data_IF_770915579506
#
_entry.id   IF_770915579506
#
_cell.length_a   1.000
_cell.length_b   1.000
_cell.length_c   1.000
_cell.angle_alpha   90.00
_cell.angle_beta   90.00
_cell.angle_gamma   90.00
#
_symmetry.space_group_name_H-M   'P 1'
#
loop_
_entity.id
_entity.type
_entity.pdbx_description
1 polymer ?
#
# COMPACT_ATOMS: atom_id res chain seq x y z
N UNK A 1 14.31 23.00 71.10
CA UNK A 1 13.49 22.47 70.24
C UNK A 1 14.03 22.76 68.46
N UNK A 2 13.87 21.73 68.31
CA UNK A 2 14.77 21.47 66.77
C UNK A 2 14.16 22.37 65.69
N UNK A 3 15.24 22.23 64.49
CA UNK A 3 14.76 23.10 63.55
C UNK A 3 16.13 22.76 62.38
N UNK A 4 16.58 21.63 62.13
CA UNK A 4 17.61 21.76 61.09
C UNK A 4 16.76 21.63 59.43
N UNK A 5 17.34 22.13 58.42
CA UNK A 5 16.91 21.92 56.96
C UNK A 5 17.36 22.98 56.26
N UNK A 6 18.79 22.75 55.53
CA UNK A 6 19.24 22.22 54.13
C UNK A 6 18.57 22.77 53.32
N UNK A 7 19.96 23.36 52.53
CA UNK A 7 19.16 24.06 51.20
C UNK A 7 19.99 23.09 50.16
N UNK A 8 19.18 22.58 49.13
CA UNK A 8 19.23 21.99 47.98
C UNK A 8 18.33 22.57 46.91
N UNK A 9 19.18 23.17 45.95
CA UNK A 9 18.73 23.68 44.71
C UNK A 9 18.13 22.77 43.36
N UNK A 10 16.77 24.04 42.75
CA UNK A 10 16.12 23.11 41.84
C UNK A 10 17.09 23.33 40.85
N UNK A 11 17.47 21.75 40.08
CA UNK A 11 18.30 21.30 38.81
C UNK A 11 16.97 21.33 37.77
N UNK A 12 16.47 22.65 37.10
CA UNK A 12 15.72 21.95 35.89
C UNK A 12 16.42 20.99 34.85
N UNK A 13 16.15 19.81 34.82
CA UNK A 13 16.61 19.03 34.04
C UNK A 13 16.17 18.84 32.54
N UNK A 14 16.16 19.28 31.74
CA UNK A 14 15.48 19.03 29.99
C UNK A 14 15.75 17.36 29.83
N UNK A 15 14.45 16.99 29.88
CA UNK A 15 14.34 15.60 29.21
C UNK A 15 13.94 15.39 28.08
N UNK A 16 15.81 15.37 27.13
CA UNK A 16 15.54 15.04 26.22
C UNK A 16 14.48 13.86 25.81
N UNK A 17 13.56 13.58 25.39
CA UNK A 17 13.00 12.64 24.66
C UNK A 17 13.16 11.89 23.63
N UNK A 18 13.91 10.39 23.62
CA UNK A 18 14.28 9.97 22.68
C UNK A 18 13.49 9.14 21.60
N UNK A 19 13.06 9.79 20.73
CA UNK A 19 11.44 9.24 19.46
C UNK A 19 12.35 7.85 19.12
N UNK A 20 12.30 6.85 19.31
CA UNK A 20 13.00 5.56 18.70
C UNK A 20 11.92 5.29 17.07
N UNK A 21 12.23 6.07 16.52
CA UNK A 21 11.86 5.52 14.90
C UNK A 21 11.96 4.35 14.37
N UNK A 22 10.78 3.78 14.54
CA UNK A 22 10.81 2.30 13.99
C UNK A 22 10.91 2.38 12.79
N UNK A 23 12.00 1.55 12.34
CA UNK A 23 11.89 1.34 10.62
C UNK A 23 10.93 0.22 9.94
N UNK A 24 9.94 0.68 9.15
CA UNK A 24 8.87 -0.50 8.56
C UNK A 24 9.46 -1.51 8.05
N UNK A 25 9.78 -2.46 7.88
CA UNK A 25 9.98 -3.86 7.37
C UNK A 25 9.57 -3.83 6.76
N UNK A 26 9.86 -3.38 5.11
CA UNK A 26 9.25 -3.92 3.55
C UNK A 26 9.11 -5.52 3.60
N UNK A 27 7.81 -6.15 3.80
CA UNK A 27 7.29 -7.76 3.33
C UNK A 27 7.62 -8.03 2.20
N UNK A 28 8.32 -8.94 2.35
CA UNK A 28 8.44 -9.75 0.40
C UNK A 28 6.80 -10.03 0.20
N UNK A 29 6.41 -10.03 -0.83
CA UNK A 29 5.01 -10.31 -1.27
C UNK A 29 5.26 -10.93 -2.39
N UNK A 30 5.42 -12.75 -2.16
CA UNK A 30 5.46 -14.05 -2.56
C UNK A 30 4.90 -13.57 -3.84
N UNK A 31 2.95 -13.34 -4.20
CA UNK A 31 2.52 -13.32 -5.11
C UNK A 31 2.91 -12.19 -6.30
N UNK A 32 3.60 -11.44 -5.31
CA UNK A 32 4.03 -9.79 -6.66
C UNK A 32 5.09 -10.21 -7.15
N UNK A 33 6.00 -11.02 -7.01
CA UNK A 33 7.59 -11.85 -7.18
C UNK A 33 7.47 -12.55 -8.74
N UNK A 34 5.90 -13.32 -8.54
CA UNK A 34 6.02 -13.48 -9.91
C UNK A 34 5.01 -12.84 -11.63
N UNK A 35 5.40 -11.27 -11.16
CA UNK A 35 4.77 -10.41 -11.88
C UNK A 35 6.00 -9.55 -12.93
N UNK A 36 5.86 -9.44 -14.19
CA UNK A 36 6.68 -9.27 -14.73
C UNK A 36 6.81 -7.65 -14.63
N UNK A 37 7.93 -6.99 -14.50
CA UNK A 37 7.77 -4.92 -14.90
C UNK A 37 7.36 -5.13 -16.24
N UNK A 38 7.54 -3.74 -16.36
CA UNK A 38 6.98 -3.24 -18.09
C UNK A 38 5.41 -2.42 -18.04
N UNK A 39 5.22 -2.29 -19.38
CA UNK A 39 4.02 -1.73 -19.79
C UNK A 39 2.86 -2.33 -19.17
N UNK A 40 1.68 -2.03 -18.58
CA UNK A 40 0.96 -3.01 -18.41
C UNK A 40 -0.46 -2.12 -18.64
N UNK A 41 -1.79 -2.88 -19.28
CA UNK A 41 -3.23 -2.40 -19.47
C UNK A 41 -4.03 -3.00 -18.05
N UNK A 42 -4.37 -1.91 -17.43
CA UNK A 42 -5.26 -1.83 -16.58
C UNK A 42 -6.98 -2.09 -17.21
N UNK A 43 -7.84 -2.78 -17.37
CA UNK A 43 -9.09 -3.06 -17.89
C UNK A 43 -10.27 -3.77 -16.56
N UNK A 44 -11.18 -3.00 -16.23
CA UNK A 44 -12.56 -3.43 -15.84
C UNK A 44 -13.34 -4.08 -16.04
N UNK A 45 -13.50 -5.45 -15.28
CA UNK A 45 -14.14 -6.44 -16.16
C UNK A 45 -15.44 -6.32 -15.86
N UNK A 46 -16.30 -6.92 -16.70
CA UNK A 46 -17.94 -6.35 -16.99
C UNK A 46 -18.31 -5.22 -17.19
N UNK A 47 -18.04 -3.94 -17.60
CA UNK A 47 -18.04 -2.80 -17.96
C UNK A 47 -16.90 -2.72 -19.29
N UNK A 48 -17.82 -1.78 -20.28
CA UNK A 48 -16.84 -1.28 -20.87
C UNK A 48 -16.46 0.06 -20.35
N UNK A 49 -15.21 0.33 -20.75
CA UNK A 49 -14.70 1.51 -19.94
C UNK A 49 -13.25 1.56 -20.67
N UNK A 50 -12.90 3.11 -19.67
CA UNK A 50 -11.41 3.24 -20.34
C UNK A 50 -10.05 2.02 -20.03
N UNK A 51 -9.41 2.10 -20.73
CA UNK A 51 -7.91 1.07 -20.50
C UNK A 51 -7.12 2.15 -19.55
N UNK A 52 -6.79 1.66 -18.47
CA UNK A 52 -5.59 2.62 -18.32
C UNK A 52 -4.04 1.56 -18.16
N UNK A 53 -3.19 2.74 -18.42
CA UNK A 53 -2.14 2.10 -19.02
C UNK A 53 -1.38 2.94 -17.94
N UNK A 54 -0.01 1.83 -17.47
CA UNK A 54 0.75 1.55 -16.33
C UNK A 54 2.44 0.99 -16.61
N UNK A 55 3.22 2.05 -16.62
CA UNK A 55 4.59 1.09 -16.15
C UNK A 55 4.63 0.96 -14.70
N UNK A 56 4.95 -0.26 -14.66
CA UNK A 56 5.19 -0.88 -13.12
C UNK A 56 6.27 -1.87 -13.49
N UNK A 57 7.17 -0.47 -12.62
CA UNK A 57 8.18 -0.54 -11.71
C UNK A 57 7.82 -1.00 -10.77
N UNK A 58 7.33 -0.56 -9.73
CA UNK A 58 6.72 -1.15 -8.51
C UNK A 58 5.35 -2.24 -8.76
N UNK A 59 5.49 -3.47 -8.61
CA UNK A 59 4.46 -3.86 -8.60
C UNK A 59 3.46 -4.23 -7.41
N UNK A 60 3.79 -3.62 -6.44
CA UNK A 60 2.65 -2.36 -5.40
C UNK A 60 1.82 -1.80 -6.06
N UNK A 61 1.99 -1.21 -6.48
CA UNK A 61 1.26 -0.11 -7.22
C UNK A 61 -0.20 -1.14 -8.03
N UNK A 62 0.24 -2.42 -8.17
CA UNK A 62 -1.49 -3.37 -8.57
C UNK A 62 -2.12 -3.25 -7.15
N UNK A 63 -2.03 -2.86 -5.88
CA UNK A 63 -2.15 -3.29 -4.63
C UNK A 63 -3.30 -1.81 -4.25
N UNK A 64 -3.41 -0.99 -4.95
CA UNK A 64 -4.42 0.22 -4.60
C UNK A 64 -4.47 0.89 -5.71
N UNK A 65 -5.53 -0.09 -6.74
CA UNK A 65 -5.85 0.71 -8.24
C UNK A 65 -6.92 1.83 -8.11
N UNK A 66 -7.54 1.94 -6.74
CA UNK A 66 -8.46 2.71 -6.37
C UNK A 66 -7.45 4.12 -5.81
N UNK A 67 -6.79 4.06 -5.52
CA UNK A 67 -6.07 5.34 -4.41
C UNK A 67 -4.40 5.29 -4.87
N UNK A 68 -4.14 5.76 -6.11
CA UNK A 68 -3.17 5.69 -7.15
C UNK A 68 -2.24 7.26 -6.74
N UNK A 69 -0.59 6.87 -6.20
CA UNK A 69 0.01 7.67 -5.29
C UNK A 69 0.19 8.40 -4.25
N UNK A 70 -0.92 7.54 -3.43
CA UNK A 70 -1.41 7.95 -2.05
C UNK A 70 -0.64 7.20 -1.62
N UNK A 71 0.01 8.04 -0.59
CA UNK A 71 1.04 6.92 0.87
C UNK A 71 -0.65 6.52 1.27
N UNK A 72 -0.67 4.86 1.44
CA UNK A 72 -1.66 4.19 2.19
C UNK A 72 -0.94 3.50 3.12
N UNK A 73 -1.53 3.47 4.37
CA UNK A 73 -0.95 2.44 5.31
C UNK A 73 -1.78 1.05 5.01
N UNK A 74 -0.25 -0.16 4.52
CA UNK A 74 -1.08 -1.61 4.09
C UNK A 74 -0.94 -2.21 4.95
N UNK A 75 -1.96 -3.24 5.11
CA UNK A 75 -1.68 -4.92 6.02
C UNK A 75 -2.16 -5.78 5.06
N UNK A 76 -1.33 -6.71 4.86
CA UNK A 76 -1.29 -7.95 4.56
C UNK A 76 -2.12 -8.84 4.98
N UNK A 77 -3.04 -9.23 4.63
CA UNK A 77 -3.98 -10.30 5.07
C UNK A 77 -3.68 -11.81 4.63
N UNK A 78 -3.19 -12.29 3.24
CA UNK A 78 -2.46 -13.09 3.39
C UNK A 78 -1.55 -12.85 1.99
N UNK A 79 -0.50 -13.73 1.93
CA UNK A 79 -0.09 -13.92 0.50
C UNK A 79 1.01 -15.12 0.58
N UNK A 80 0.20 -15.92 -0.72
CA UNK A 80 1.03 -16.86 -1.37
C UNK A 80 1.47 -16.92 -2.49
N UNK A 81 1.97 -17.82 -2.86
CA UNK A 81 2.98 -17.79 -4.05
C UNK A 81 2.16 -17.38 -5.86
N UNK A 82 0.77 -17.29 -5.62
CA UNK A 82 -0.23 -16.63 -6.34
C UNK A 82 -1.47 -16.12 -6.24
N UNK A 83 -1.73 -15.70 -4.63
CA UNK A 83 -2.17 -15.19 -4.07
C UNK A 83 -1.76 -14.19 -3.43
N UNK A 84 -2.48 -12.54 -3.09
CA UNK A 84 -2.21 -12.04 -2.03
C UNK A 84 -3.53 -11.30 -1.87
N UNK A 85 -4.00 -10.97 -0.59
CA UNK A 85 -4.70 -10.21 0.09
C UNK A 85 -4.40 -8.98 0.84
N UNK A 86 -4.68 -7.61 0.60
CA UNK A 86 -4.36 -6.55 1.25
C UNK A 86 -5.24 -5.93 2.09
N UNK A 87 -5.75 -5.19 2.90
CA UNK A 87 -6.19 -3.81 3.18
C UNK A 87 -5.47 -2.91 3.69
N UNK A 88 -5.75 -1.41 2.65
CA UNK A 88 -5.25 -0.25 2.99
C UNK A 88 -6.19 0.82 3.66
N UNK A 89 -5.58 1.97 4.31
CA UNK A 89 -6.34 2.77 5.07
C UNK A 89 -5.10 4.09 4.12
N UNK A 90 -5.95 4.73 3.51
CA UNK A 90 -5.52 5.99 3.06
C UNK A 90 -6.31 7.33 3.93
N UNK A 91 -6.21 7.10 4.68
CA UNK A 91 -6.64 8.54 6.19
C UNK A 91 -7.97 9.29 5.60
N UNK A 92 -8.01 10.51 5.40
CA UNK A 92 -9.58 10.85 4.89
C UNK A 92 -9.64 10.65 3.90
N UNK A 93 -8.60 10.33 3.03
CA UNK A 93 -8.90 9.65 1.11
C UNK A 93 -10.01 8.39 1.32
N UNK A 94 -9.72 7.88 1.85
CA UNK A 94 -10.66 6.15 1.96
C UNK A 94 -9.93 5.50 2.42
N UNK A 95 -10.38 4.07 2.16
CA UNK A 95 -10.00 3.05 2.79
C UNK A 95 -10.24 1.51 1.82
N UNK A 96 -9.35 0.48 1.64
CA UNK A 96 -10.45 -1.02 0.52
C UNK A 96 -9.53 -1.93 1.22
N UNK A 97 -9.95 -2.85 0.43
CA UNK A 97 -9.51 -4.15 0.03
C UNK A 97 -8.99 -4.50 -0.86
N UNK A 98 -8.33 -5.05 -1.34
CA UNK A 98 -7.54 -5.99 -2.53
C UNK A 98 -6.78 -6.75 -2.72
N UNK A 99 -8.08 -8.03 -3.08
CA UNK A 99 -7.43 -9.58 -3.58
C UNK A 99 -6.99 -9.69 -5.26
N UNK A 100 -5.90 -9.58 -4.79
CA UNK A 100 -4.87 -9.42 -6.48
C UNK A 100 -4.59 -11.37 -6.62
N UNK A 101 -4.55 -11.95 -7.84
CA UNK A 101 -4.39 -13.26 -8.39
C UNK A 101 -3.48 -13.42 -9.46
N UNK A 102 -2.23 -13.89 -9.14
CA UNK A 102 -1.51 -13.90 -10.75
C UNK A 102 -1.90 -15.25 -11.10
N UNK A 103 -1.97 -15.35 -12.26
CA UNK A 103 -2.75 -15.98 -13.31
C UNK A 103 -1.18 -16.33 -14.11
N UNK A 104 -0.59 -15.41 -14.40
CA UNK A 104 0.84 -15.86 -15.00
C UNK A 104 1.73 -14.50 -15.10
N UNK A 105 3.22 -14.62 -14.95
CA UNK A 105 4.41 -13.70 -15.02
C UNK A 105 3.23 -12.23 -15.43
N UNK A 106 2.44 -12.74 -16.80
CA UNK A 106 1.77 -11.26 -17.28
C UNK A 106 0.45 -10.98 -17.04
N UNK A 107 -0.13 -11.89 -16.40
CA UNK A 107 -1.36 -11.75 -16.26
C UNK A 107 -1.69 -11.85 -14.97
N UNK A 108 -2.85 -10.85 -14.11
CA UNK A 108 -3.37 -10.86 -12.93
C UNK A 108 -4.98 -10.44 -13.12
N UNK A 109 -5.40 -11.36 -11.98
CA UNK A 109 -7.01 -10.85 -12.18
C UNK A 109 -6.81 -9.95 -10.16
N UNK A 110 -7.46 -8.42 -10.04
CA UNK A 110 -7.81 -7.78 -9.33
C UNK A 110 -8.89 -7.47 -8.66
N UNK A 111 -9.13 -7.76 -7.71
CA UNK A 111 -10.71 -7.15 -7.33
C UNK A 111 -10.59 -6.33 -5.68
N UNK A 112 -11.32 -4.75 -6.47
CA UNK A 112 -10.94 -4.15 -5.01
C UNK A 112 -12.31 -3.51 -4.49
N UNK A 113 -12.79 -3.57 -3.77
CA UNK A 113 -13.66 -2.46 -2.84
C UNK A 113 -13.13 -1.54 -1.69
N UNK A 114 -13.66 -0.72 -1.04
CA UNK A 114 -13.78 -0.05 -0.04
C UNK A 114 -14.84 1.71 -0.18
N UNK A 115 -13.95 2.36 0.15
CA UNK A 115 -14.62 3.97 0.50
C UNK A 115 -13.57 4.44 -0.50
N UNK A 116 -14.16 5.52 -1.07
CA UNK A 116 -12.85 6.78 -1.77
C UNK A 116 -14.00 8.21 -1.86
N UNK A 117 -13.36 9.17 -1.44
CA UNK A 117 -14.08 10.39 -1.59
C UNK A 117 -15.43 10.12 -0.30
N UNK A 118 -15.75 9.39 0.66
CA UNK A 118 -17.11 9.12 1.08
C UNK A 118 -17.68 8.01 0.53
N UNK A 119 -17.37 8.08 -0.81
CA UNK A 119 -18.72 6.85 -1.23
C UNK A 119 -17.97 5.65 -1.52
N UNK A 120 -18.80 4.32 -1.46
CA UNK A 120 -18.56 2.75 -1.70
C UNK A 120 -17.92 2.67 -3.08
N UNK A 121 -17.00 2.01 -3.37
CA UNK A 121 -16.52 1.23 -4.65
C UNK A 121 -16.52 -0.25 -4.45
N UNK A 122 -16.51 -0.82 -5.40
CA UNK A 122 -16.61 -2.51 -6.10
C UNK A 122 -16.26 -2.89 -7.43
N UNK A 123 -14.88 -3.57 -7.47
CA UNK A 123 -14.96 -3.89 -9.14
C UNK A 123 -13.59 -4.50 -9.15
N UNK A 124 -13.86 -5.24 -10.10
CA UNK A 124 -12.74 -5.92 -11.02
C UNK A 124 -11.69 -5.59 -11.75
N UNK A 125 -10.81 -5.90 -11.66
CA UNK A 125 -9.32 -5.38 -13.12
C UNK A 125 -8.63 -6.53 -13.79
N UNK A 126 -9.07 -7.00 -14.65
CA UNK A 126 -7.79 -7.54 -15.61
C UNK A 126 -6.75 -6.27 -16.17
N UNK A 127 -5.43 -6.90 -15.22
CA UNK A 127 -4.01 -6.44 -15.50
C UNK A 127 -3.38 -7.27 -16.29
N UNK A 128 -2.66 -6.83 -17.49
CA UNK A 128 -2.04 -7.32 -18.66
C UNK A 128 -1.24 -6.96 -19.09
N UNK A 129 0.54 -7.49 -19.03
CA UNK A 129 1.31 -6.92 -19.92
C UNK A 129 1.31 -7.06 -21.06
N UNK A 130 1.48 -5.49 -21.85
CA UNK A 130 1.34 -5.24 -23.25
C UNK A 130 2.86 -5.17 -23.83
N UNK A 131 3.60 -4.72 -22.54
CA UNK A 131 5.31 -4.86 -23.41
C UNK A 131 6.34 -4.12 -22.62
N UNK A 132 7.81 -3.47 -22.85
CA UNK A 132 8.62 -2.88 -22.06
C UNK A 132 7.87 -1.34 -21.94
N UNK A 133 8.08 -0.86 -20.75
CA UNK A 133 7.56 0.90 -20.39
C UNK A 133 8.60 1.58 -21.51
N UNK A 134 7.10 2.39 -22.36
CA UNK A 134 7.71 3.25 -23.55
C UNK A 134 8.02 4.42 -23.03
N UNK A 135 8.47 4.95 -21.83
CA UNK A 135 8.85 5.67 -20.96
C UNK A 135 9.23 5.44 -19.48
N UNK A 136 10.75 5.50 -18.90
CA UNK A 136 10.60 5.58 -18.02
C UNK A 136 10.61 6.50 -16.81
N UNK A 137 9.64 6.13 -15.90
CA UNK A 137 8.95 7.02 -14.63
C UNK A 137 10.02 7.55 -13.86
#
# INVERSE_FOLDING_TARGET
MAGTGLRVGMAAGLMMGATCAIAAVAHPLAALDGLETGEWELRVRGQDGPVRRLCLGDRRQLLQPQHPGRECGRFVVADKANQLVVTYDCAGAGNGRTDLRVETPRLAQIQSQGISGGAPFSYAIEARRVGECQRPR
#
